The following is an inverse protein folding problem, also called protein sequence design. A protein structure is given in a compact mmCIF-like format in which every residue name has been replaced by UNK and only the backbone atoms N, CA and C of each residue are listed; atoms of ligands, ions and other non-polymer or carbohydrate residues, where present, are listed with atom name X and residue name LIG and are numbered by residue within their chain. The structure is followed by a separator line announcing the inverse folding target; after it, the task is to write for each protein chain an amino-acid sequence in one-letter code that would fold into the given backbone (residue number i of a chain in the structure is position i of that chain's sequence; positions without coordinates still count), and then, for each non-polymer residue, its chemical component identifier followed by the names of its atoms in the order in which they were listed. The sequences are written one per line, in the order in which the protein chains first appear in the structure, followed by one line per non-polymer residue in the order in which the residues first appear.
data_IF_788845813448
#
_entry.id   IF_788845813448
#
_cell.length_a   1.000
_cell.length_b   1.000
_cell.length_c   1.000
_cell.angle_alpha   90.00
_cell.angle_beta   90.00
_cell.angle_gamma   90.00
#
_symmetry.space_group_name_H-M   'P 1'
#
loop_
_entity.id
_entity.type
_entity.pdbx_description
1 polymer ?
#
# COMPACT_ATOMS: atom_id res chain seq x y z
N UNK A 1 4.62 7.95 5.23
CA UNK A 1 4.95 7.55 3.93
C UNK A 1 5.83 5.88 4.49
N UNK A 2 5.34 5.39 3.79
CA UNK A 2 6.27 3.49 4.47
C UNK A 2 5.88 2.72 2.88
N UNK A 3 7.14 1.57 3.30
CA UNK A 3 7.32 0.67 2.25
C UNK A 3 6.32 -0.62 2.83
N UNK A 4 5.44 -1.32 1.97
CA UNK A 4 4.45 -2.66 2.49
C UNK A 4 4.61 -3.42 0.95
N UNK A 5 3.92 -4.92 1.59
CA UNK A 5 3.59 -5.23 0.62
C UNK A 5 1.64 -5.81 0.49
N UNK A 6 1.77 -5.63 -0.57
CA UNK A 6 0.16 -6.44 -0.47
C UNK A 6 -0.06 -7.83 -0.44
N UNK A 7 -0.82 -8.49 0.52
CA UNK A 7 -0.82 -9.16 1.10
C UNK A 7 -2.64 -9.74 0.67
N UNK A 8 -3.52 -8.98 0.67
CA UNK A 8 -4.86 -9.15 0.32
C UNK A 8 -5.54 -7.84 -0.05
N UNK A 9 -7.33 -8.42 -0.03
CA UNK A 9 -8.42 -7.80 -0.79
C UNK A 9 -9.16 -7.38 0.62
N UNK A 10 -9.32 -6.13 0.70
CA UNK A 10 -11.24 -6.50 1.22
C UNK A 10 -11.91 -5.99 0.76
N UNK A 11 -13.09 -6.72 1.14
CA UNK A 11 -14.37 -6.96 0.39
C UNK A 11 -15.69 -6.37 1.46
N UNK A 12 -16.27 -4.92 1.08
CA UNK A 12 -17.19 -4.69 2.15
C UNK A 12 -18.23 -4.11 1.26
N UNK A 13 -19.58 -5.27 1.13
CA UNK A 13 -20.84 -4.93 1.00
C UNK A 13 -21.79 -3.91 1.01
N UNK A 14 -21.47 -3.16 2.51
CA UNK A 14 -21.84 -2.61 3.09
C UNK A 14 -21.23 -1.17 3.58
N UNK A 15 -21.36 -0.46 2.94
CA UNK A 15 -20.53 0.51 3.97
C UNK A 15 -21.03 2.01 3.42
N UNK A 16 -20.74 2.89 4.43
CA UNK A 16 -20.68 4.32 3.84
C UNK A 16 -20.71 4.98 2.50
N UNK A 17 -21.16 5.71 2.02
CA UNK A 17 -21.76 6.18 0.65
C UNK A 17 -20.23 6.70 0.06
N UNK A 18 -19.25 7.46 0.96
CA UNK A 18 -18.28 8.52 0.90
C UNK A 18 -17.23 7.42 0.57
N UNK A 19 -17.29 6.21 0.80
CA UNK A 19 -16.48 4.85 0.74
C UNK A 19 -16.88 4.15 -0.74
N UNK A 20 -17.87 4.57 -1.18
CA UNK A 20 -18.35 3.64 -2.75
C UNK A 20 -17.26 4.20 -3.57
N UNK A 21 -17.22 2.48 -4.47
CA UNK A 21 -16.10 2.65 -5.83
C UNK A 21 -14.93 2.91 -5.19
N UNK A 22 -14.62 3.02 -3.45
CA UNK A 22 -12.73 2.47 -3.14
C UNK A 22 -12.24 1.06 -3.51
N UNK A 23 -11.17 0.85 -4.05
CA UNK A 23 -11.25 -0.33 -4.16
C UNK A 23 -10.30 -0.38 -2.79
N UNK A 24 -10.25 -1.95 -1.99
CA UNK A 24 -9.12 -1.85 -0.58
C UNK A 24 -8.28 -2.94 -0.96
N UNK A 25 -7.45 -3.07 -0.11
CA UNK A 25 -6.60 -3.84 -0.14
C UNK A 25 -5.44 -3.77 1.41
N UNK A 26 -5.38 -4.96 1.84
CA UNK A 26 -4.70 -5.43 2.87
C UNK A 26 -3.33 -5.40 2.25
N UNK A 27 -2.75 -4.51 3.01
CA UNK A 27 -1.31 -3.77 2.94
C UNK A 27 -0.38 -4.44 4.35
N UNK A 28 0.28 -5.33 4.13
CA UNK A 28 1.51 -5.60 5.32
C UNK A 28 2.66 -4.12 5.48
N UNK A 29 2.76 -3.60 6.52
CA UNK A 29 4.42 -2.72 6.47
C UNK A 29 5.31 -3.89 6.24
N UNK A 30 6.30 -3.00 5.70
CA UNK A 30 7.77 -3.75 6.07
C UNK A 30 9.15 -2.98 6.32
N UNK A 31 10.19 -3.11 6.97
CA UNK A 31 11.40 -2.99 7.59
C UNK A 31 11.93 -2.38 5.72
N UNK A 32 12.74 -1.35 6.35
CA UNK A 32 13.87 -0.65 4.97
C UNK A 32 14.95 -2.03 4.64
N UNK A 33 15.26 -3.26 5.64
CA UNK A 33 15.92 -3.75 4.75
C UNK A 33 15.14 -5.43 4.45
N UNK A 34 13.71 -5.07 4.47
CA UNK A 34 13.02 -6.37 3.67
C UNK A 34 12.46 -7.23 4.82
N UNK A 35 12.07 -6.89 6.02
CA UNK A 35 11.69 -7.70 6.81
C UNK A 35 10.10 -7.49 7.08
N UNK A 36 9.04 -8.31 7.01
CA UNK A 36 8.09 -8.40 7.63
C UNK A 36 7.71 -7.50 9.26
N UNK A 37 6.69 -7.23 9.53
CA UNK A 37 6.22 -6.91 10.64
C UNK A 37 4.66 -7.03 10.76
N UNK A 38 4.29 -6.97 11.90
CA UNK A 38 2.98 -7.27 12.59
C UNK A 38 2.00 -5.99 12.19
N UNK A 39 2.54 -4.57 11.39
CA UNK A 39 1.71 -3.92 11.20
C UNK A 39 0.58 -3.96 9.71
N UNK A 40 -0.17 -4.24 9.68
CA UNK A 40 -0.87 -4.06 8.47
C UNK A 40 -2.13 -2.89 8.46
N UNK A 41 -2.23 -2.39 6.86
CA UNK A 41 -3.11 -1.50 6.57
C UNK A 41 -4.30 -1.94 5.91
N UNK A 42 -5.51 -1.25 6.15
CA UNK A 42 -6.60 -1.66 5.08
C UNK A 42 -6.19 -0.34 4.22
N UNK A 43 -5.71 0.01 2.94
CA UNK A 43 -5.45 1.07 2.44
C UNK A 43 -6.52 0.89 0.72
N UNK A 44 -6.16 2.33 0.49
CA UNK A 44 -7.16 2.64 -0.78
C UNK A 44 -6.28 2.28 -2.11
N UNK A 45 -6.35 1.67 -3.23
CA UNK A 45 -5.69 1.34 -3.75
C UNK A 45 -6.48 1.98 -5.15
N UNK A 46 -5.49 3.04 -5.63
CA UNK A 46 -6.02 3.96 -6.77
C UNK A 46 -5.38 3.72 -8.16
N UNK A 47 -4.42 2.49 -8.47
CA UNK A 47 -3.24 2.04 -9.23
C UNK A 47 -3.24 1.03 -9.61
N UNK A 48 -4.16 0.04 -8.93
CA UNK A 48 -4.39 -1.69 -9.29
C UNK A 48 -3.12 -2.81 -8.88
N UNK A 49 -2.55 -1.91 -7.98
CA UNK A 49 -1.65 -3.11 -7.39
C UNK A 49 -2.08 -4.66 -6.84
N UNK A 50 -1.33 -6.02 -7.46
CA UNK A 50 -1.63 -6.90 -7.20
C UNK A 50 -0.90 -7.48 -5.91
N UNK A 51 -1.97 -8.73 -5.15
CA UNK A 51 -0.93 -9.40 -4.02
C UNK A 51 0.09 -9.61 -4.73
N UNK A 52 1.16 -9.51 -3.66
CA UNK A 52 2.83 -9.89 -3.76
C UNK A 52 3.70 -8.59 -3.70
N UNK A 53 2.66 -7.76 -4.46
CA UNK A 53 3.92 -6.52 -4.73
C UNK A 53 3.71 -5.75 -3.91
N UNK A 54 5.19 -5.11 -3.68
CA UNK A 54 5.78 -3.86 -2.72
C UNK A 54 5.46 -2.42 -3.60
N UNK A 55 5.00 -1.85 -2.21
CA UNK A 55 4.29 -0.74 -2.56
C UNK A 55 4.69 0.60 -1.58
N UNK A 56 4.43 1.46 -2.53
CA UNK A 56 4.70 2.26 -1.73
C UNK A 56 3.13 2.78 -0.77
N UNK A 57 3.35 3.40 0.42
CA UNK A 57 2.07 3.54 1.01
C UNK A 57 1.83 4.89 2.24
N UNK A 58 1.04 5.80 2.25
CA UNK A 58 1.08 6.94 2.81
C UNK A 58 -0.36 6.68 3.98
N UNK A 59 -0.17 7.00 5.07
CA UNK A 59 -0.76 7.01 5.90
C UNK A 59 -1.45 7.93 6.82
N UNK A 60 -2.04 7.91 7.87
CA UNK A 60 -3.01 9.22 8.60
C UNK A 60 -3.51 10.44 7.51
N UNK A 61 -3.03 11.63 7.94
CA UNK A 61 -3.99 12.69 7.16
C UNK A 61 -3.10 12.84 5.85
N UNK A 62 -2.11 12.59 5.71
CA UNK A 62 -1.54 12.43 4.73
C UNK A 62 -2.09 11.47 3.32
N UNK A 63 -2.45 10.56 3.88
CA UNK A 63 -3.35 9.69 2.86
C UNK A 63 -4.63 10.24 2.26
N UNK A 64 -5.17 11.69 2.62
CA UNK A 64 -6.49 12.23 2.30
C UNK A 64 -5.90 13.14 1.40
N UNK A 65 -4.51 13.30 0.38
CA UNK A 65 -4.21 14.27 0.11
C UNK A 65 -3.77 14.26 -1.50
N UNK A 66 -4.73 13.27 -2.05
CA UNK A 66 -5.12 12.71 -3.45
C UNK A 66 -6.16 13.11 -3.81
N UNK A 67 -6.49 13.47 -5.32
CA UNK A 67 -7.76 13.71 -6.12
C UNK A 67 -8.79 12.61 -5.71
N UNK A 68 -8.16 11.12 -5.34
CA UNK A 68 -9.27 9.85 -5.33
C UNK A 68 -9.53 9.76 -3.89
N UNK A 69 -9.09 10.32 -3.02
CA UNK A 69 -9.26 10.12 -1.24
C UNK A 69 -9.46 11.40 -0.81
N UNK A 70 -9.70 12.82 -1.45
CA UNK A 70 -9.88 13.91 -0.51
C UNK A 70 -11.23 14.16 -0.20
N UNK A 71 -11.17 14.05 1.22
CA UNK A 71 -12.28 14.44 2.17
C UNK A 71 -13.13 12.73 1.99
N UNK A 72 -12.74 11.55 1.62
CA UNK A 72 -12.77 10.65 1.86
C UNK A 72 -12.34 10.00 3.35
N UNK A 73 -13.60 9.26 4.16
CA UNK A 73 -12.45 8.75 5.40
C UNK A 73 -12.03 7.59 5.51
N UNK A 74 -10.76 7.68 4.59
CA UNK A 74 -9.32 6.97 4.45
C UNK A 74 -8.11 7.45 5.24
N UNK A 75 -7.55 6.34 6.02
CA UNK A 75 -6.52 6.93 6.89
C UNK A 75 -4.91 6.12 5.92
N UNK A 76 -5.07 5.50 4.94
CA UNK A 76 -4.32 4.58 4.50
C UNK A 76 -4.37 4.65 2.48
N UNK A 77 -3.47 5.04 1.74
CA UNK A 77 -3.81 4.89 0.37
C UNK A 77 -1.90 4.65 -0.18
N UNK A 78 -2.04 3.04 -0.92
CA UNK A 78 -1.53 3.06 -1.96
C UNK A 78 -1.07 4.16 -3.00
N UNK A 79 0.41 4.28 -3.07
CA UNK A 79 0.43 5.37 -4.03
C UNK A 79 1.66 4.96 -4.95
N UNK A 80 2.53 4.02 -5.16
CA UNK A 80 3.38 3.65 -5.83
C UNK A 80 3.40 2.21 -5.98
N UNK A 81 3.99 1.66 -6.82
CA UNK A 81 4.22 0.07 -6.94
C UNK A 81 5.81 0.18 -7.23
N UNK A 82 6.64 -0.18 -6.01
CA UNK A 82 7.99 -0.46 -5.87
C UNK A 82 8.81 -1.18 -6.43
N UNK A 83 9.48 -0.61 -7.57
CA UNK A 83 10.20 -1.15 -8.51
C UNK A 83 11.57 -2.01 -7.66
N UNK A 84 12.40 -1.24 -7.03
CA UNK A 84 13.77 -1.20 -6.46
C UNK A 84 13.63 -0.57 -5.62
N UNK A 85 14.59 -0.84 -3.90
CA UNK A 85 15.20 0.00 -3.06
C UNK A 85 16.76 -0.31 -2.84
N UNK A 86 17.45 0.75 -2.11
CA UNK A 86 18.50 0.20 -1.74
C UNK A 86 18.70 0.78 -0.39
N UNK A 87 19.46 -0.13 0.71
CA UNK A 87 20.28 0.65 1.99
C UNK A 87 21.31 0.67 2.14
N UNK A 88 22.02 1.23 2.34
CA UNK A 88 23.62 1.67 3.07
C UNK A 88 24.68 1.31 1.33
N UNK A 89 24.07 1.68 0.44
CA UNK A 89 24.21 1.27 -0.92
C UNK A 89 24.14 -0.27 -1.27
N UNK A 90 23.44 -0.98 -0.90
CA UNK A 90 23.30 -2.07 -1.25
C UNK A 90 21.53 -2.53 -1.38
N UNK A 91 21.62 -3.16 -2.65
CA UNK A 91 19.95 -3.19 -3.29
C UNK A 91 19.47 -4.67 -2.62
N UNK A 92 18.50 -4.15 -2.18
CA UNK A 92 17.85 -4.92 -0.84
C UNK A 92 16.46 -5.64 -1.80
N UNK A 93 16.06 -4.97 -2.48
CA UNK A 93 14.68 -5.33 -3.49
C UNK A 93 15.30 -4.64 -5.22
N UNK A 94 14.68 -5.76 -6.00
CA UNK A 94 14.44 -5.60 -7.22
C UNK A 94 13.82 -6.45 -7.90
N UNK A 95 12.04 -5.56 -8.30
CA UNK A 95 11.39 -6.31 -9.01
C UNK A 95 11.35 -7.47 -9.98
N UNK A 96 12.36 -6.98 -10.75
CA UNK A 96 12.72 -7.99 -11.97
C UNK A 96 13.81 -9.14 -11.56
N UNK A 97 14.39 -9.07 -10.25
CA UNK A 97 15.37 -10.04 -10.18
C UNK A 97 14.33 -11.47 -8.90
N UNK A 98 13.06 -10.66 -8.28
CA UNK A 98 12.03 -11.42 -7.71
C UNK A 98 11.63 -12.57 -8.34
N UNK A 99 12.26 -13.65 -7.96
CA UNK A 99 11.25 -15.05 -8.24
C UNK A 99 10.80 -15.19 -7.63
N UNK A 100 9.45 -15.59 -7.85
CA UNK A 100 7.98 -16.02 -7.02
C UNK A 100 7.85 -16.93 -6.55
#
# INVERSE_FOLDING_TARGET
MFIGIVVGSVVASHKIKSMDGLPLRLVRRITPDNKETDTYFVAVDGIGAADGEYVLAASGSTARQTTLTDNKPVDAIIMAIVDEWQLHDQLIYHKATQVA
#
